data_IF_323032861454
#
_entry.id   IF_323032861454
#
_cell.length_a   1.000
_cell.length_b   1.000
_cell.length_c   1.000
_cell.angle_alpha   90.00
_cell.angle_beta   90.00
_cell.angle_gamma   90.00
#
_symmetry.space_group_name_H-M   'P 1'
#
loop_
_entity.id
_entity.type
_entity.pdbx_description
1 polymer ?
#
# COMPACT_ATOMS: atom_id res chain seq x y z
N UNK A 1 -7.36 12.46 25.59
CA UNK A 1 -7.11 11.35 24.58
C UNK A 1 -5.81 10.94 24.37
N UNK A 2 -4.98 9.74 25.17
CA UNK A 2 -3.60 9.75 24.35
C UNK A 2 -3.80 9.21 22.64
N UNK A 3 -3.59 9.93 22.33
CA UNK A 3 -3.35 9.15 20.59
C UNK A 3 -2.40 8.19 20.62
N UNK A 4 -2.87 6.84 19.93
CA UNK A 4 -1.93 6.14 19.92
C UNK A 4 -1.27 6.24 18.69
N UNK A 5 0.35 6.31 18.47
CA UNK A 5 0.79 6.39 17.49
C UNK A 5 0.51 4.64 16.44
N UNK A 6 0.14 4.60 15.23
CA UNK A 6 -0.45 3.09 14.69
C UNK A 6 1.04 3.29 13.82
N UNK A 7 1.19 2.01 13.28
CA UNK A 7 2.15 1.52 12.50
C UNK A 7 2.00 2.47 10.87
N UNK A 8 0.58 2.47 10.40
CA UNK A 8 0.40 3.31 9.81
C UNK A 8 0.95 4.97 9.34
N UNK A 9 0.93 5.33 10.84
CA UNK A 9 1.25 6.98 10.85
C UNK A 9 2.61 6.72 10.66
N UNK A 10 3.10 5.92 11.43
CA UNK A 10 5.00 5.74 11.52
C UNK A 10 5.60 6.16 9.91
N UNK A 11 5.00 4.82 9.06
CA UNK A 11 5.39 4.08 7.73
C UNK A 11 4.78 5.72 6.98
N UNK A 12 3.74 6.61 7.08
CA UNK A 12 3.47 7.67 6.47
C UNK A 12 4.45 8.55 6.76
N UNK A 13 4.43 8.50 7.95
CA UNK A 13 5.88 10.12 8.74
C UNK A 13 6.96 9.80 7.97
N UNK A 14 7.53 8.17 7.82
CA UNK A 14 8.67 7.82 7.30
C UNK A 14 8.82 8.40 5.78
N UNK A 15 7.82 8.10 4.72
CA UNK A 15 8.22 8.28 3.50
C UNK A 15 7.80 9.65 3.51
N UNK A 16 6.92 10.24 4.29
CA UNK A 16 6.99 12.15 4.30
C UNK A 16 8.27 12.78 4.58
N UNK A 17 9.33 12.30 4.86
CA UNK A 17 10.71 12.33 5.60
C UNK A 17 11.65 12.32 4.89
N UNK A 18 11.11 11.05 3.53
CA UNK A 18 12.48 10.32 3.05
C UNK A 18 12.49 10.95 1.82
N UNK A 19 12.76 12.38 1.76
CA UNK A 19 12.42 12.95 0.42
C UNK A 19 13.41 12.81 -0.54
N UNK A 20 14.71 11.76 -0.43
CA UNK A 20 15.77 11.54 -1.38
C UNK A 20 15.13 10.31 -2.05
N UNK A 21 14.04 9.41 -1.21
CA UNK A 21 14.19 8.23 -1.57
C UNK A 21 14.95 7.45 -1.36
N UNK A 22 15.87 7.74 -0.30
CA UNK A 22 16.69 6.79 -0.14
C UNK A 22 16.47 5.76 0.65
N UNK A 23 15.15 5.04 1.34
CA UNK A 23 14.78 4.18 1.98
C UNK A 23 15.55 4.28 3.37
N UNK A 24 16.24 5.76 4.00
CA UNK A 24 16.31 6.20 5.28
C UNK A 24 16.49 7.00 5.52
N UNK A 25 16.15 7.54 7.05
CA UNK A 25 16.24 8.79 7.32
C UNK A 25 17.26 9.27 8.20
N UNK A 26 18.39 10.27 7.30
CA UNK A 26 19.42 10.85 8.23
C UNK A 26 18.66 11.67 9.85
N UNK A 27 19.94 11.69 10.89
CA UNK A 27 19.19 12.59 12.00
C UNK A 27 18.50 13.55 11.90
N UNK A 28 18.96 14.45 10.90
CA UNK A 28 17.75 15.68 10.44
C UNK A 28 16.77 15.43 9.75
N UNK A 29 15.90 14.27 9.24
CA UNK A 29 15.00 13.72 8.85
C UNK A 29 14.55 13.10 9.74
N UNK A 30 14.81 12.30 10.83
CA UNK A 30 14.91 11.53 11.60
C UNK A 30 13.97 12.01 12.68
N UNK A 31 14.95 13.65 13.17
CA UNK A 31 14.35 14.41 14.07
C UNK A 31 13.04 15.17 13.61
N UNK A 32 13.03 15.34 12.61
CA UNK A 32 11.83 16.40 12.02
C UNK A 32 10.23 14.98 11.86
N UNK A 33 10.40 13.79 11.39
CA UNK A 33 9.65 12.68 11.92
C UNK A 33 9.32 12.16 12.94
N UNK A 34 9.60 12.41 14.34
CA UNK A 34 9.51 12.53 15.41
C UNK A 34 8.69 13.33 15.92
N UNK A 35 8.76 14.52 15.49
CA UNK A 35 8.57 15.81 15.90
C UNK A 35 6.66 15.98 15.45
N UNK A 36 6.85 15.29 14.18
CA UNK A 36 5.82 15.12 13.48
C UNK A 36 4.76 14.49 13.62
N UNK A 37 5.51 13.06 14.76
CA UNK A 37 4.67 12.22 15.37
C UNK A 37 4.50 12.86 16.83
N UNK A 38 4.72 13.83 17.53
CA UNK A 38 4.36 14.78 18.53
C UNK A 38 5.29 14.19 19.55
N UNK A 39 6.42 13.04 19.34
CA UNK A 39 7.54 12.51 20.40
C UNK A 39 8.23 13.61 20.56
N UNK A 40 8.25 13.83 22.32
CA UNK A 40 9.11 14.79 22.55
C UNK A 40 10.62 14.58 22.16
N UNK A 41 11.34 14.65 21.45
CA UNK A 41 13.06 14.59 21.43
C UNK A 41 13.82 15.66 20.95
N UNK A 42 15.25 15.69 21.23
CA UNK A 42 15.69 16.87 20.41
C UNK A 42 16.98 16.54 19.28
N UNK A 43 17.25 17.28 18.40
CA UNK A 43 18.44 16.74 18.01
C UNK A 43 19.83 16.41 18.16
N UNK A 44 19.82 16.64 19.66
CA UNK A 44 21.06 15.86 20.57
C UNK A 44 20.90 14.31 20.89
N UNK A 45 19.54 13.80 20.50
CA UNK A 45 19.05 12.54 20.92
C UNK A 45 19.34 11.50 20.19
N UNK A 46 19.68 11.73 18.54
CA UNK A 46 19.65 11.20 17.33
C UNK A 46 21.20 10.32 17.71
N UNK A 47 22.16 10.86 18.04
CA UNK A 47 23.10 10.16 18.44
C UNK A 47 22.90 9.00 19.39
N UNK A 48 21.96 9.12 20.24
CA UNK A 48 22.03 7.95 21.27
C UNK A 48 20.62 7.35 20.36
N UNK A 49 19.78 7.63 19.88
CA UNK A 49 18.64 6.93 18.99
C UNK A 49 19.45 5.99 18.20
N UNK A 50 20.51 6.43 17.63
CA UNK A 50 21.11 5.94 16.61
C UNK A 50 22.44 4.15 17.04
N UNK A 51 22.43 4.77 18.15
CA UNK A 51 23.14 3.66 19.08
C UNK A 51 22.01 2.49 19.76
N UNK A 52 20.80 3.14 20.36
CA UNK A 52 19.36 2.34 20.24
C UNK A 52 18.91 1.33 19.42
N UNK A 53 19.40 1.14 18.40
CA UNK A 53 19.29 0.23 16.61
C UNK A 53 20.70 -0.11 16.37
N UNK A 54 21.56 0.84 16.70
CA UNK A 54 23.29 -0.41 16.50
C UNK A 54 23.21 -0.30 14.82
N UNK A 55 22.81 1.56 15.10
CA UNK A 55 23.38 2.40 13.44
C UNK A 55 24.65 3.36 13.73
N UNK A 56 25.36 3.40 14.90
CA UNK A 56 26.04 4.63 14.73
C UNK A 56 26.97 4.92 14.04
N UNK A 57 27.42 4.18 13.14
CA UNK A 57 28.35 4.38 12.25
C UNK A 57 27.53 4.58 10.67
N UNK A 58 26.35 4.62 10.44
CA UNK A 58 25.48 4.60 9.39
C UNK A 58 24.83 6.20 9.56
N UNK A 59 24.84 6.70 10.33
CA UNK A 59 24.05 8.33 11.11
C UNK A 59 23.12 8.06 10.45
N UNK A 60 22.29 7.09 9.55
CA UNK A 60 20.77 7.04 8.96
C UNK A 60 20.40 5.82 9.46
N UNK A 61 18.43 5.59 9.42
CA UNK A 61 17.77 4.63 10.16
C UNK A 61 16.57 4.63 8.95
N UNK A 62 16.48 2.88 8.84
CA UNK A 62 15.89 2.36 7.83
C UNK A 62 14.25 2.61 8.48
N UNK A 63 13.03 2.13 7.76
CA UNK A 63 12.23 1.92 8.51
C UNK A 63 11.78 1.28 9.71
N UNK A 64 12.64 0.10 10.09
CA UNK A 64 12.34 -1.14 10.67
C UNK A 64 13.01 0.00 11.96
N UNK A 65 14.20 0.03 11.76
CA UNK A 65 14.98 1.03 12.66
C UNK A 65 14.08 2.12 13.37
N UNK A 66 13.39 2.90 12.42
CA UNK A 66 12.59 4.04 12.84
C UNK A 66 11.40 3.55 13.67
N UNK A 67 11.10 2.56 13.13
CA UNK A 67 9.46 1.74 14.25
C UNK A 67 10.03 1.65 15.58
N UNK A 68 11.77 0.70 15.55
CA UNK A 68 11.82 0.41 16.79
C UNK A 68 12.18 1.20 17.88
N UNK A 69 12.32 2.76 17.22
CA UNK A 69 12.87 4.06 18.00
C UNK A 69 11.75 5.15 18.16
N UNK A 70 10.82 4.53 17.85
CA UNK A 70 8.99 5.33 17.78
C UNK A 70 8.22 4.09 19.05
N UNK A 71 8.77 2.83 19.07
CA UNK A 71 8.20 1.86 20.00
C UNK A 71 9.10 1.64 21.58
N UNK A 72 10.00 2.44 21.16
CA UNK A 72 10.98 2.32 22.60
C UNK A 72 10.33 3.48 23.15
N UNK A 73 10.49 5.01 22.27
CA UNK A 73 9.88 6.05 23.00
C UNK A 73 8.70 6.61 23.45
N UNK A 74 7.65 5.93 22.65
CA UNK A 74 6.04 5.71 23.37
C UNK A 74 6.54 4.70 24.90
N UNK A 75 7.43 4.19 25.15
CA UNK A 75 7.06 3.41 26.87
C UNK A 75 6.62 2.10 26.64
N UNK A 76 5.67 0.98 25.08
CA UNK A 76 5.31 -0.02 25.17
C UNK A 76 6.17 -0.94 25.61
N UNK A 77 7.36 -1.02 26.51
CA UNK A 77 8.15 -2.15 26.66
C UNK A 77 7.65 -3.14 27.21
N UNK A 78 6.21 -3.53 26.83
CA UNK A 78 6.28 -5.23 27.14
C UNK A 78 6.98 -5.98 26.37
N UNK A 79 7.90 -6.84 27.04
CA UNK A 79 8.62 -7.77 26.44
C UNK A 79 7.35 -8.60 26.11
N UNK A 80 6.83 -8.90 25.09
CA UNK A 80 6.33 -10.66 24.97
C UNK A 80 5.24 -10.64 23.69
N UNK A 81 5.95 -9.34 23.04
CA UNK A 81 5.23 -9.87 21.11
C UNK A 81 5.89 -10.23 20.33
N UNK A 82 7.36 -10.84 20.21
CA UNK A 82 8.00 -11.09 19.29
C UNK A 82 6.96 -12.33 17.91
N UNK A 83 5.43 -12.26 18.28
CA UNK A 83 4.55 -13.14 17.32
C UNK A 83 3.17 -12.47 17.43
N UNK A 84 3.24 -10.70 17.54
CA UNK A 84 1.92 -10.41 16.89
C UNK A 84 1.97 -9.33 15.71
N UNK A 85 3.04 -9.30 15.49
CA UNK A 85 3.04 -8.81 13.72
C UNK A 85 1.90 -9.72 13.01
N UNK A 86 0.52 -9.09 13.42
CA UNK A 86 -0.01 -9.41 12.01
C UNK A 86 0.30 -9.25 10.79
N UNK A 87 0.62 -10.22 10.15
CA UNK A 87 1.11 -9.87 8.77
C UNK A 87 -0.11 -9.42 7.62
N UNK A 88 -0.97 -8.84 8.18
CA UNK A 88 -2.26 -8.17 7.77
C UNK A 88 -2.30 -6.86 7.65
N UNK A 89 -1.19 -5.99 6.60
CA UNK A 89 -1.82 -4.81 6.50
C UNK A 89 -0.59 -4.47 5.50
N UNK A 90 -0.64 -5.20 4.14
CA UNK A 90 -0.18 -4.52 2.93
C UNK A 90 -0.81 -3.62 2.73
N UNK A 91 -0.67 -2.13 3.11
CA UNK A 91 -1.50 -1.21 3.01
C UNK A 91 -0.05 -0.63 2.33
N UNK A 92 -0.14 -0.74 1.01
CA UNK A 92 1.40 -0.63 0.21
C UNK A 92 0.52 1.11 -0.29
N UNK A 93 0.08 2.49 0.18
CA UNK A 93 -0.31 2.96 -0.97
C UNK A 93 1.48 3.73 -1.88
N UNK A 94 1.21 2.78 -2.51
CA UNK A 94 2.27 3.30 -4.16
C UNK A 94 0.90 3.93 -4.59
N UNK A 95 0.88 4.67 -5.47
CA UNK A 95 0.20 5.18 -7.10
C UNK A 95 0.32 3.55 -7.99
N UNK A 96 0.24 2.39 -7.54
CA UNK A 96 -0.07 1.16 -8.26
C UNK A 96 -1.14 1.29 -9.46
N UNK A 97 -0.58 1.11 -10.57
CA UNK A 97 -1.92 0.71 -11.34
C UNK A 97 -2.42 -0.29 -10.94
N UNK A 98 -3.62 -0.11 -11.10
CA UNK A 98 -5.23 -0.65 -10.12
C UNK A 98 -4.63 -2.04 -10.49
N UNK A 99 -4.35 -3.17 -9.98
CA UNK A 99 -4.12 -4.32 -9.88
C UNK A 99 -5.26 -5.28 -10.30
N UNK A 100 -4.44 -6.12 -11.61
CA UNK A 100 -6.44 -6.56 -12.18
C UNK A 100 -7.25 -6.93 -10.72
N UNK A 101 -7.02 -7.25 -9.59
CA UNK A 101 -7.75 -7.55 -8.56
C UNK A 101 -8.62 -6.55 -8.44
N UNK A 102 -8.52 -5.19 -8.06
CA UNK A 102 -9.22 -4.03 -7.96
C UNK A 102 -9.53 -3.32 -9.09
N UNK A 103 -9.10 -3.56 -10.17
CA UNK A 103 -10.23 -2.95 -11.88
C UNK A 103 -11.19 -4.19 -11.66
N UNK A 104 -10.93 -5.55 -11.30
CA UNK A 104 -11.80 -6.84 -11.53
C UNK A 104 -13.28 -6.23 -10.47
N UNK A 105 -12.82 -6.06 -9.51
CA UNK A 105 -13.81 -5.48 -8.45
C UNK A 105 -14.27 -4.55 -8.57
N UNK A 106 -13.84 -3.59 -9.05
CA UNK A 106 -14.19 -2.02 -9.38
C UNK A 106 -15.70 -2.87 -10.68
N UNK A 107 -15.35 -3.22 -11.54
CA UNK A 107 -16.03 -3.87 -12.81
C UNK A 107 -17.08 -5.03 -12.93
N UNK A 108 -16.74 -6.41 -11.73
CA UNK A 108 -17.32 -7.19 -11.42
C UNK A 108 -19.03 -6.83 -10.75
N UNK A 109 -19.78 -7.45 -11.07
CA UNK A 109 -21.58 -7.26 -10.64
C UNK A 109 -21.12 -8.18 -9.35
N UNK A 110 -21.75 -7.60 -8.14
CA UNK A 110 -21.69 -8.07 -6.72
C UNK A 110 -22.39 -9.25 -6.67
N UNK A 111 -23.92 -8.85 -7.26
CA UNK A 111 -24.96 -10.23 -7.08
C UNK A 111 -24.21 -11.56 -8.19
N UNK A 112 -23.73 -11.42 -8.39
CA UNK A 112 -22.67 -12.58 -9.61
C UNK A 112 -21.07 -12.84 -9.64
N UNK A 113 -20.88 -12.26 -8.54
CA UNK A 113 -19.45 -12.10 -8.24
C UNK A 113 -18.54 -12.88 -10.03
N UNK A 114 -18.98 -11.23 -10.68
CA UNK A 114 -17.97 -11.38 -12.17
C UNK A 114 -18.63 -10.93 -13.05
N UNK A 115 -17.73 -10.18 -14.02
CA UNK A 115 -17.80 -8.99 -14.35
C UNK A 115 -19.19 -9.70 -15.73
N UNK A 116 -20.47 -8.99 -15.88
CA UNK A 116 -21.11 -9.33 -16.98
C UNK A 116 -20.97 -8.24 -18.06
N UNK A 117 -21.78 -8.82 -19.39
CA UNK A 117 -21.47 -8.24 -20.44
C UNK A 117 -21.84 -6.51 -19.98
N UNK A 118 -23.52 -6.45 -19.34
CA UNK A 118 -23.89 -5.44 -18.87
C UNK A 118 -23.29 -4.06 -17.76
N UNK A 119 -22.26 -5.58 -17.04
CA UNK A 119 -21.19 -4.45 -16.30
C UNK A 119 -20.17 -3.56 -17.00
N UNK A 120 -19.75 -4.52 -17.90
CA UNK A 120 -18.50 -4.13 -18.42
C UNK A 120 -19.20 -2.85 -19.87
N UNK A 121 -20.64 -2.78 -20.27
CA UNK A 121 -21.09 -1.91 -20.95
C UNK A 121 -21.42 -0.50 -20.17
N UNK A 122 -21.84 -1.02 -18.95
CA UNK A 122 -21.73 0.57 -18.06
C UNK A 122 -20.58 1.43 -17.94
N UNK A 123 -19.33 0.79 -17.85
CA UNK A 123 -18.06 0.70 -17.54
C UNK A 123 -17.53 1.37 -18.29
N UNK A 124 -17.58 1.40 -19.75
CA UNK A 124 -17.07 1.23 -20.79
C UNK A 124 -18.00 2.91 -21.30
N UNK A 125 -19.64 2.98 -20.89
CA UNK A 125 -20.45 4.24 -21.35
C UNK A 125 -19.76 5.49 -20.77
N UNK A 126 -19.26 4.79 -19.11
CA UNK A 126 -18.50 6.23 -17.96
C UNK A 126 -17.33 6.59 -18.81
N UNK A 127 -16.77 5.74 -19.20
CA UNK A 127 -15.02 6.50 -19.73
C UNK A 127 -15.43 6.69 -20.88
N UNK A 128 -15.08 7.85 -21.03
CA UNK A 128 -15.66 9.25 -22.09
C UNK A 128 -14.89 8.98 -23.81
N UNK A 129 -14.51 7.40 -24.18
CA UNK A 129 -13.88 7.55 -25.33
C UNK A 129 -15.01 5.82 -26.01
N UNK A 130 -15.89 6.16 -26.71
CA UNK A 130 -15.86 5.31 -28.07
C UNK A 130 -15.98 3.92 -27.94
N UNK A 131 -16.39 3.10 -27.16
CA UNK A 131 -16.37 1.76 -26.95
C UNK A 131 -17.39 1.13 -28.09
N UNK A 132 -17.78 0.66 -29.25
CA UNK A 132 -18.53 0.08 -29.23
C UNK A 132 -19.24 -1.54 -28.80
N UNK A 133 -20.96 -1.46 -29.23
CA UNK A 133 -21.26 -2.75 -28.58
C UNK A 133 -20.47 -4.32 -28.98
N UNK A 134 -19.86 -3.92 -30.42
CA UNK A 134 -19.29 -4.73 -30.74
C UNK A 134 -18.02 -5.19 -30.64
N UNK A 135 -17.02 -4.21 -30.30
CA UNK A 135 -15.83 -4.51 -29.19
C UNK A 135 -16.00 -4.98 -27.93
N UNK A 136 -16.80 -4.35 -27.21
CA UNK A 136 -17.20 -4.83 -25.77
C UNK A 136 -17.55 -6.73 -26.02
N UNK A 137 -18.28 -6.92 -26.95
CA UNK A 137 -18.90 -8.11 -27.71
C UNK A 137 -17.00 -9.29 -28.32
N UNK A 138 -16.59 -8.52 -28.63
CA UNK A 138 -15.07 -9.25 -29.09
C UNK A 138 -14.69 -9.11 -27.81
N UNK A 139 -14.30 -8.31 -26.91
CA UNK A 139 -13.57 -8.46 -25.71
C UNK A 139 -13.88 -9.34 -24.52
N UNK A 140 -15.59 -9.35 -24.65
CA UNK A 140 -15.92 -10.31 -23.70
C UNK A 140 -15.87 -11.99 -24.18
N UNK A 141 -15.35 -11.88 -25.43
CA UNK A 141 -14.99 -13.62 -25.75
C UNK A 141 -14.03 -13.90 -26.03
N UNK A 142 -12.96 -12.48 -25.93
CA UNK A 142 -11.45 -13.31 -25.55
C UNK A 142 -11.18 -13.38 -23.94
N UNK A 143 -12.10 -12.64 -23.34
CA UNK A 143 -11.63 -13.26 -22.20
C UNK A 143 -12.74 -14.42 -21.08
N UNK A 144 -14.14 -14.64 -22.31
CA UNK A 144 -14.91 -15.71 -21.58
C UNK A 144 -14.00 -16.87 -22.32
N UNK A 145 -13.03 -17.62 -21.30
CA UNK A 145 -12.51 -18.57 -21.99
C UNK A 145 -13.33 -19.50 -21.93
N UNK A 146 -14.28 -19.92 -20.96
CA UNK A 146 -14.87 -21.04 -20.52
C UNK A 146 -16.16 -20.98 -21.28
N UNK A 147 -16.79 -20.15 -21.85
CA UNK A 147 -18.13 -19.62 -22.70
C UNK A 147 -19.30 -19.63 -21.69
N UNK A 148 -19.12 -19.34 -20.48
CA UNK A 148 -20.29 -19.54 -19.11
C UNK A 148 -21.05 -17.69 -19.34
N UNK A 149 -20.45 -16.45 -20.40
CA UNK A 149 -20.66 -15.28 -20.45
C UNK A 149 -20.87 -14.35 -19.00
N UNK A 150 -19.93 -15.06 -18.45
CA UNK A 150 -19.52 -14.63 -17.13
C UNK A 150 -17.72 -14.22 -17.73
N UNK A 151 -16.96 -13.46 -17.32
CA UNK A 151 -15.56 -13.35 -16.47
C UNK A 151 -15.61 -13.33 -15.36
N UNK A 152 -14.57 -14.43 -14.52
CA UNK A 152 -14.16 -15.07 -13.77
C UNK A 152 -12.80 -13.54 -13.17
N UNK A 153 -12.67 -13.92 -11.78
CA UNK A 153 -11.25 -12.90 -11.37
C UNK A 153 -9.90 -13.59 -11.97
N UNK A 154 -10.09 -15.26 -12.67
CA UNK A 154 -8.89 -15.45 -13.32
C UNK A 154 -8.91 -15.13 -14.38
N UNK A 155 -10.25 -15.09 -15.18
CA UNK A 155 -10.29 -14.81 -16.79
C UNK A 155 -9.93 -13.95 -16.80
N UNK A 156 -10.61 -12.50 -16.18
CA UNK A 156 -9.82 -11.05 -16.08
C UNK A 156 -8.05 -10.98 -16.07
N UNK A 157 -8.06 -12.15 -15.18
CA UNK A 157 -5.80 -11.87 -15.10
C UNK A 157 -5.57 -12.21 -16.09
N UNK A 158 -6.36 -13.49 -16.67
CA UNK A 158 -5.19 -13.75 -18.09
C UNK A 158 -5.39 -12.64 -19.16
N UNK A 159 -6.47 -11.95 -19.53
CA UNK A 159 -6.63 -11.29 -20.71
C UNK A 159 -5.99 -9.52 -20.15
N UNK A 160 -5.93 -9.28 -18.59
CA UNK A 160 -5.19 -7.75 -18.88
C UNK A 160 -3.93 -8.05 -19.00
N UNK A 161 -3.26 -9.43 -18.44
CA UNK A 161 -1.94 -9.76 -18.84
C UNK A 161 -1.41 -10.18 -20.19
N UNK A 162 -2.46 -10.35 -21.16
CA UNK A 162 -2.26 -10.68 -22.58
C UNK A 162 -2.53 -9.28 -23.22
N UNK A 163 -3.14 -8.46 -22.88
CA UNK A 163 -3.08 -7.15 -23.16
C UNK A 163 -1.77 -6.44 -22.54
N UNK A 164 -1.05 -6.42 -22.03
CA UNK A 164 -0.23 -6.24 -21.42
C UNK A 164 -0.26 -5.02 -20.20
N UNK A 165 -1.71 -4.90 -19.59
CA UNK A 165 -1.61 -4.32 -18.55
C UNK A 165 -1.09 -5.00 -17.52
#
# INVERSE_FOLDING_TARGET
MKKTITKRQIKSTFKAHDVDDTGALNATCLHKALISLKLPVELSDMDDLFESVGREKEASVELDDFTDIVLELKGDTNSDTANDFDEDEEDDEEEEEPTADIAFQMLADPAVNGITLQSLLKVCETQDESWTKQQIMEMMNEADLNHDGLIDPNEFKIVCKKAGL
#
